data_IF_879720438941
#
_entry.id   IF_879720438941
#
_cell.length_a   1.000
_cell.length_b   1.000
_cell.length_c   1.000
_cell.angle_alpha   90.00
_cell.angle_beta   90.00
_cell.angle_gamma   90.00
#
_symmetry.space_group_name_H-M   'P 1'
#
loop_
_entity.id
_entity.type
_entity.pdbx_description
1 polymer ?
#
# COMPACT_ATOMS: atom_id res chain seq x y z
N UNK A 1 -0.69 35.38 -40.06
CA UNK A 1 0.86 35.77 -40.47
C UNK A 1 1.50 35.83 -38.79
N UNK A 2 2.34 34.54 -38.93
CA UNK A 2 3.70 34.80 -37.71
C UNK A 2 4.69 35.55 -37.88
N UNK A 3 5.44 36.12 -37.03
CA UNK A 3 4.69 36.17 -35.01
C UNK A 3 3.61 36.72 -35.24
N UNK A 4 3.26 36.90 -33.91
CA UNK A 4 2.19 37.36 -33.92
C UNK A 4 2.22 38.47 -32.52
N UNK A 5 2.23 39.35 -32.13
CA UNK A 5 2.83 41.00 -31.14
C UNK A 5 2.73 40.20 -29.64
N UNK A 6 4.24 40.31 -29.58
CA UNK A 6 4.38 39.60 -27.89
C UNK A 6 4.81 37.82 -28.10
N UNK A 7 4.63 37.16 -29.43
CA UNK A 7 5.52 35.69 -29.51
C UNK A 7 6.77 35.61 -28.78
N UNK A 8 7.46 34.98 -28.44
CA UNK A 8 8.85 34.53 -28.20
C UNK A 8 9.43 33.73 -28.35
N UNK A 9 10.56 33.27 -28.51
CA UNK A 9 11.26 32.15 -29.31
C UNK A 9 12.46 31.18 -27.93
N UNK A 10 12.37 30.35 -27.91
CA UNK A 10 12.89 29.32 -26.71
C UNK A 10 13.43 28.09 -27.40
N UNK A 11 14.54 27.40 -27.08
CA UNK A 11 15.46 26.39 -26.66
C UNK A 11 14.36 25.20 -26.32
N UNK A 12 14.23 24.21 -27.69
CA UNK A 12 13.04 22.97 -27.34
C UNK A 12 13.64 21.90 -26.20
N UNK A 13 15.20 22.14 -25.62
CA UNK A 13 15.86 21.47 -24.74
C UNK A 13 15.27 21.78 -23.30
N UNK A 14 15.68 23.00 -23.54
CA UNK A 14 15.35 23.57 -21.70
C UNK A 14 14.04 24.63 -21.57
N UNK A 15 13.56 25.68 -22.45
CA UNK A 15 12.84 26.39 -22.38
C UNK A 15 13.44 27.76 -22.34
N UNK A 16 15.10 27.53 -22.55
CA UNK A 16 15.59 28.99 -22.30
C UNK A 16 15.29 29.78 -23.69
N UNK A 17 15.06 31.21 -23.52
CA UNK A 17 14.15 31.86 -24.13
C UNK A 17 15.69 32.53 -25.58
N UNK A 18 15.27 32.65 -26.39
CA UNK A 18 16.19 33.48 -27.23
C UNK A 18 15.97 34.95 -28.11
N UNK A 19 16.94 35.79 -27.21
CA UNK A 19 16.54 36.81 -27.63
C UNK A 19 17.46 36.78 -29.06
N UNK A 20 17.50 38.18 -29.30
CA UNK A 20 18.90 38.53 -30.53
C UNK A 20 20.05 38.58 -30.42
N UNK A 21 20.64 38.84 -29.34
CA UNK A 21 22.47 39.29 -28.50
C UNK A 21 22.65 37.20 -28.44
N UNK A 22 21.40 36.21 -27.74
CA UNK A 22 21.74 35.28 -27.52
C UNK A 22 21.58 34.13 -28.63
N UNK A 23 20.61 34.55 -30.02
CA UNK A 23 20.66 33.72 -30.73
C UNK A 23 21.89 33.33 -31.44
N UNK A 24 22.71 34.01 -31.75
CA UNK A 24 24.23 33.81 -32.40
C UNK A 24 25.09 32.80 -31.89
N UNK A 25 24.88 32.60 -30.06
CA UNK A 25 25.01 31.79 -29.28
C UNK A 25 24.69 30.39 -29.59
N UNK A 26 23.49 30.19 -30.06
CA UNK A 26 22.84 28.91 -30.28
C UNK A 26 24.06 27.96 -31.11
N UNK A 27 24.05 26.85 -31.05
CA UNK A 27 24.31 25.35 -31.47
C UNK A 27 23.14 25.77 -32.96
N UNK A 28 24.48 25.30 -33.80
CA UNK A 28 24.02 24.92 -35.34
C UNK A 28 22.66 23.70 -35.55
N UNK A 29 21.51 23.76 -35.82
CA UNK A 29 20.42 22.76 -35.94
C UNK A 29 19.79 22.56 -34.42
N UNK A 30 20.30 23.97 -33.40
CA UNK A 30 18.99 23.23 -32.45
C UNK A 30 17.32 23.58 -32.91
N UNK A 31 16.53 22.99 -32.17
CA UNK A 31 15.37 23.20 -32.39
C UNK A 31 14.59 24.41 -31.45
N UNK A 32 13.93 25.15 -32.12
CA UNK A 32 13.25 26.08 -31.72
C UNK A 32 12.11 26.29 -31.34
N UNK A 33 11.18 26.45 -30.56
CA UNK A 33 10.03 26.42 -30.17
C UNK A 33 9.95 28.03 -30.27
N UNK A 34 8.26 27.97 -30.71
CA UNK A 34 7.64 29.53 -31.10
C UNK A 34 6.37 29.64 -30.26
N UNK A 35 6.43 30.64 -28.86
CA UNK A 35 5.92 30.52 -28.39
C UNK A 35 4.89 31.96 -28.25
N UNK A 36 3.23 32.13 -28.01
CA UNK A 36 2.33 32.95 -28.20
C UNK A 36 2.35 33.50 -26.71
N UNK A 37 1.85 34.78 -26.74
CA UNK A 37 1.68 35.73 -25.52
C UNK A 37 0.62 34.71 -24.02
N UNK A 38 1.38 34.49 -23.52
CA UNK A 38 0.60 33.70 -22.15
C UNK A 38 1.15 32.17 -22.27
N UNK A 39 1.82 31.59 -23.67
CA UNK A 39 2.69 30.59 -23.59
C UNK A 39 3.84 30.05 -22.91
N UNK A 40 3.85 28.96 -22.30
CA UNK A 40 5.45 28.53 -21.87
C UNK A 40 5.59 27.36 -22.07
N UNK A 41 6.85 26.91 -22.36
CA UNK A 41 7.58 25.85 -22.54
C UNK A 41 8.87 26.08 -21.53
N UNK A 42 8.83 24.28 -21.09
CA UNK A 42 10.12 23.86 -19.76
C UNK A 42 10.88 23.15 -20.80
N UNK A 43 11.02 22.84 -21.49
CA UNK A 43 12.15 21.65 -22.22
C UNK A 43 10.88 20.66 -22.20
N UNK A 44 11.96 19.58 -22.38
CA UNK A 44 11.96 17.74 -22.14
C UNK A 44 10.14 17.82 -21.13
N UNK A 45 10.32 18.64 -20.06
CA UNK A 45 9.75 18.37 -19.23
C UNK A 45 8.04 18.66 -19.81
N UNK A 46 7.87 19.59 -20.66
CA UNK A 46 6.55 20.08 -21.15
C UNK A 46 5.91 18.94 -21.97
N UNK A 47 7.24 17.70 -22.87
CA UNK A 47 6.95 16.50 -23.37
C UNK A 47 6.30 15.69 -22.15
N UNK A 48 6.85 15.09 -21.34
CA UNK A 48 6.22 14.72 -20.28
C UNK A 48 5.42 14.84 -19.74
N UNK A 49 5.06 16.51 -19.12
CA UNK A 49 3.80 16.45 -18.65
C UNK A 49 2.26 16.09 -20.03
N UNK A 50 2.95 16.72 -21.36
CA UNK A 50 1.67 16.54 -22.26
C UNK A 50 1.55 14.87 -22.49
N UNK A 51 2.51 13.74 -22.39
CA UNK A 51 2.28 12.50 -22.24
C UNK A 51 1.57 12.08 -21.10
N UNK A 52 1.82 12.44 -20.22
CA UNK A 52 1.09 11.79 -18.88
C UNK A 52 -0.25 12.52 -19.18
N UNK A 53 -0.57 13.60 -19.48
CA UNK A 53 -1.74 14.26 -19.47
C UNK A 53 -2.62 13.45 -19.90
N UNK A 54 -2.36 13.09 -21.15
CA UNK A 54 -3.24 12.36 -22.35
C UNK A 54 -3.29 10.71 -21.70
N UNK A 55 -2.84 10.05 -21.14
CA UNK A 55 -2.90 8.95 -20.06
C UNK A 55 -3.86 8.89 -19.35
N UNK A 56 -3.88 10.14 -18.54
CA UNK A 56 -4.94 10.33 -17.16
C UNK A 56 -6.33 9.94 -18.10
N UNK A 57 -7.02 10.48 -18.76
CA UNK A 57 -8.27 9.99 -19.44
C UNK A 57 -8.01 9.41 -21.14
N UNK A 58 -7.75 8.04 -20.71
CA UNK A 58 -7.01 7.23 -22.07
C UNK A 58 -8.25 7.28 -23.22
N UNK A 59 -8.23 7.74 -24.12
CA UNK A 59 -8.81 7.32 -24.85
C UNK A 59 -8.98 6.52 -25.67
N UNK A 60 -9.89 5.95 -26.55
CA UNK A 60 -9.74 4.24 -26.94
C UNK A 60 -8.76 4.51 -28.56
N UNK A 61 -8.93 5.34 -29.00
CA UNK A 61 -8.09 5.42 -30.58
C UNK A 61 -6.41 5.17 -29.71
N UNK A 62 -6.11 5.82 -28.99
CA UNK A 62 -4.78 5.90 -27.96
C UNK A 62 -4.52 4.40 -28.00
N UNK A 63 -5.12 3.76 -27.16
CA UNK A 63 -4.98 2.27 -26.54
C UNK A 63 -5.03 1.44 -27.96
N UNK A 64 -5.70 1.87 -29.06
CA UNK A 64 -5.35 0.92 -30.13
C UNK A 64 -4.53 1.24 -30.94
N UNK A 65 -3.39 2.89 -31.14
CA UNK A 65 -2.48 3.23 -31.76
C UNK A 65 -1.25 2.12 -30.35
N UNK A 66 -1.14 2.26 -29.38
CA UNK A 66 -0.25 1.74 -28.82
C UNK A 66 -0.50 0.40 -28.75
N UNK A 67 -1.25 -0.55 -29.15
CA UNK A 67 -1.52 -1.86 -29.39
C UNK A 67 -0.65 -2.08 -30.63
N UNK A 68 -1.19 -1.45 -31.49
CA UNK A 68 -0.69 -1.77 -33.13
C UNK A 68 1.01 -1.23 -33.10
N UNK A 69 1.40 -0.57 -31.99
CA UNK A 69 2.59 -0.44 -31.81
C UNK A 69 3.49 -1.01 -31.94
N UNK A 70 3.06 -1.81 -30.27
CA UNK A 70 3.49 -2.84 -29.57
C UNK A 70 3.35 -4.32 -30.49
N UNK A 71 2.85 -4.32 -31.74
CA UNK A 71 2.75 -5.43 -32.67
C UNK A 71 3.69 -5.91 -33.34
N UNK A 72 4.19 -4.25 -34.07
CA UNK A 72 5.22 -4.26 -34.77
C UNK A 72 6.84 -4.23 -33.99
N UNK A 73 6.66 -3.33 -33.28
CA UNK A 73 8.02 -3.12 -32.29
C UNK A 73 8.68 -4.63 -31.99
N UNK A 74 10.21 -4.38 -32.52
CA UNK A 74 10.71 -5.13 -32.04
C UNK A 74 11.85 -4.70 -31.10
N UNK A 75 12.24 -4.31 -30.75
CA UNK A 75 13.26 -3.69 -29.20
C UNK A 75 12.60 -4.09 -28.15
N UNK A 76 13.32 -4.75 -27.42
CA UNK A 76 12.86 -5.42 -26.43
C UNK A 76 12.38 -4.14 -25.24
N UNK A 77 13.27 -3.54 -24.50
CA UNK A 77 12.93 -2.03 -24.10
C UNK A 77 11.73 -1.38 -24.26
N UNK A 78 11.43 -1.24 -26.05
CA UNK A 78 10.19 -0.47 -26.38
C UNK A 78 9.41 -1.28 -26.32
N UNK A 79 9.24 -2.71 -26.59
CA UNK A 79 7.97 -3.41 -25.94
C UNK A 79 7.29 -3.43 -24.77
N UNK A 80 8.58 -2.94 -23.53
CA UNK A 80 8.62 -3.08 -22.34
C UNK A 80 7.48 -2.00 -21.90
N UNK A 81 8.06 -1.08 -22.32
CA UNK A 81 7.47 0.39 -22.21
C UNK A 81 5.93 0.68 -22.50
N UNK A 82 5.41 -0.11 -23.71
CA UNK A 82 4.56 -0.20 -24.59
C UNK A 82 3.07 -1.10 -23.89
N UNK A 83 3.73 -2.14 -23.56
CA UNK A 83 3.09 -3.00 -22.50
C UNK A 83 3.04 -2.70 -21.12
N UNK A 84 4.06 -1.96 -20.50
CA UNK A 84 3.64 -1.83 -19.03
C UNK A 84 2.64 0.01 -19.13
N UNK A 85 2.76 0.77 -20.94
CA UNK A 85 1.80 1.36 -20.52
C UNK A 85 0.04 0.85 -21.03
N UNK A 86 0.34 -0.09 -21.56
CA UNK A 86 -0.96 -0.53 -22.16
C UNK A 86 -1.66 -1.25 -20.71
N UNK A 87 -0.85 -2.01 -20.03
CA UNK A 87 -1.65 -2.30 -18.45
C UNK A 87 -1.85 -1.97 -17.94
N UNK A 88 -1.37 -0.45 -17.81
CA UNK A 88 -1.81 0.81 -16.93
C UNK A 88 -3.14 1.51 -17.43
N UNK A 89 -3.09 1.72 -18.96
CA UNK A 89 -4.58 2.17 -19.66
C UNK A 89 -5.55 1.44 -20.22
N UNK A 90 -5.65 0.18 -20.32
CA UNK A 90 -6.17 -0.68 -20.05
C UNK A 90 -7.11 -1.07 -19.04
N UNK A 91 -7.06 -0.42 -17.88
CA UNK A 91 -7.90 -1.23 -17.00
C UNK A 91 -9.03 -0.80 -16.72
N UNK A 92 -9.90 -1.44 -15.87
CA UNK A 92 -10.97 -1.34 -15.72
C UNK A 92 -11.26 -0.90 -14.10
N UNK A 93 -11.14 0.00 -13.70
CA UNK A 93 -11.01 0.09 -11.75
C UNK A 93 -12.64 0.90 -11.43
N UNK A 94 -13.37 1.46 -12.44
CA UNK A 94 -14.58 1.45 -11.68
C UNK A 94 -15.51 0.38 -11.85
N UNK A 95 -15.27 -0.71 -12.68
CA UNK A 95 -16.15 -2.08 -12.44
C UNK A 95 -16.05 -2.99 -11.47
N UNK A 96 -16.87 -3.34 -10.73
CA UNK A 96 -16.76 -3.90 -9.44
C UNK A 96 -17.25 -5.21 -8.99
N UNK A 97 -18.10 -6.21 -10.41
CA UNK A 97 -19.14 -7.24 -10.09
C UNK A 97 -18.42 -8.26 -11.55
N UNK A 98 -18.49 -9.33 -10.99
CA UNK A 98 -17.99 -10.25 -11.99
C UNK A 98 -18.49 -10.48 -13.48
N UNK A 99 -19.68 -9.44 -13.76
CA UNK A 99 -20.42 -9.45 -14.59
C UNK A 99 -20.02 -8.29 -15.61
N UNK A 100 -19.74 -6.92 -14.91
CA UNK A 100 -18.84 -5.99 -15.72
C UNK A 100 -17.70 -6.15 -15.81
N UNK A 101 -16.81 -7.25 -15.13
CA UNK A 101 -15.14 -7.13 -15.84
C UNK A 101 -14.85 -8.93 -15.32
N UNK A 102 -15.40 -9.63 -16.10
CA UNK A 102 -14.93 -11.26 -16.26
C UNK A 102 -12.92 -11.42 -16.04
N UNK A 103 -12.65 -10.94 -16.98
CA UNK A 103 -11.22 -11.00 -17.23
C UNK A 103 -10.39 -11.03 -16.37
N UNK A 104 -10.85 -9.71 -15.18
CA UNK A 104 -10.05 -9.65 -13.72
C UNK A 104 -10.26 -11.12 -13.07
N UNK A 105 -11.75 -11.44 -12.85
CA UNK A 105 -12.16 -12.48 -12.26
C UNK A 105 -11.38 -14.15 -12.58
N UNK A 106 -10.70 -14.06 -13.65
CA UNK A 106 -10.17 -15.59 -14.33
C UNK A 106 -9.09 -15.94 -13.44
N UNK A 107 -8.78 -17.35 -13.28
CA UNK A 107 -8.62 -18.14 -12.00
C UNK A 107 -9.34 -18.29 -10.52
N UNK A 108 -10.24 -17.44 -10.72
CA UNK A 108 -10.79 -17.40 -9.06
C UNK A 108 -12.25 -17.88 -9.18
N UNK A 109 -12.56 -18.61 -7.78
CA UNK A 109 -13.82 -19.66 -7.84
C UNK A 109 -14.72 -18.82 -8.05
N UNK A 110 -15.98 -19.80 -8.58
CA UNK A 110 -17.21 -19.07 -8.70
C UNK A 110 -18.14 -18.55 -7.60
N UNK A 111 -17.74 -18.32 -6.47
CA UNK A 111 -17.95 -17.81 -5.60
C UNK A 111 -17.70 -16.41 -5.15
N UNK A 112 -16.80 -15.94 -5.73
CA UNK A 112 -16.42 -14.06 -5.93
C UNK A 112 -17.25 -13.85 -6.92
N UNK A 113 -18.19 -13.15 -6.28
CA UNK A 113 -18.80 -11.88 -7.30
C UNK A 113 -18.54 -10.34 -7.42
N UNK A 114 -17.55 -9.64 -6.79
CA UNK A 114 -17.30 -8.73 -6.87
C UNK A 114 -15.74 -8.69 -5.95
N UNK A 115 -15.14 -7.51 -6.73
CA UNK A 115 -13.64 -7.26 -6.12
C UNK A 115 -13.16 -7.28 -4.98
N UNK A 116 -13.93 -6.55 -4.62
CA UNK A 116 -13.68 -5.81 -2.69
C UNK A 116 -14.12 -7.23 -2.25
N UNK A 117 -14.98 -7.99 -2.29
CA UNK A 117 -15.47 -9.35 -1.69
C UNK A 117 -13.83 -10.63 -1.67
N UNK A 118 -13.36 -10.33 -3.09
CA UNK A 118 -12.19 -11.08 -3.25
C UNK A 118 -11.02 -10.67 -2.31
N UNK A 119 -10.81 -9.68 -1.90
CA UNK A 119 -9.93 -8.94 -1.92
C UNK A 119 -10.08 -8.58 -0.02
N UNK A 120 -11.05 -8.45 0.52
CA UNK A 120 -11.91 -8.73 1.29
C UNK A 120 -11.04 -10.12 2.27
N UNK A 121 -10.97 -11.08 1.26
CA UNK A 121 -11.04 -12.47 1.52
C UNK A 121 -9.97 -12.90 1.26
N UNK A 122 -8.50 -12.40 0.85
CA UNK A 122 -7.57 -12.21 0.72
C UNK A 122 -6.58 -11.25 1.63
N UNK A 123 -7.05 -10.19 2.66
CA UNK A 123 -6.67 -9.93 3.73
C UNK A 123 -6.95 -11.15 4.73
N UNK A 124 -8.12 -11.29 4.85
CA UNK A 124 -8.49 -12.11 5.91
C UNK A 124 -7.46 -13.19 5.96
N UNK A 125 -7.24 -14.21 4.91
CA UNK A 125 -6.86 -14.61 4.55
C UNK A 125 -5.24 -14.73 4.65
N UNK A 126 -4.82 -13.78 5.07
CA UNK A 126 -3.21 -13.45 5.52
C UNK A 126 -3.24 -13.37 7.14
N UNK A 127 -4.46 -12.50 7.68
CA UNK A 127 -4.41 -12.33 9.12
C UNK A 127 -4.45 -13.64 9.76
N UNK A 128 -5.64 -14.80 9.02
CA UNK A 128 -5.69 -16.23 9.72
C UNK A 128 -4.44 -16.96 9.51
N UNK A 129 -3.45 -16.75 8.55
CA UNK A 129 -2.25 -17.37 8.33
C UNK A 129 -1.49 -16.93 9.87
N UNK A 130 -1.36 -15.73 10.75
CA UNK A 130 -1.13 -15.01 11.49
C UNK A 130 -1.57 -15.62 12.55
N UNK A 131 -2.61 -15.41 12.47
CA UNK A 131 -3.02 -16.53 13.82
C UNK A 131 -3.00 -17.94 14.55
N UNK A 132 -3.04 -18.83 13.13
CA UNK A 132 -2.39 -19.82 13.04
C UNK A 132 -0.76 -20.21 13.09
N UNK A 133 0.00 -19.28 12.91
CA UNK A 133 1.16 -19.26 13.88
C UNK A 133 1.24 -18.82 15.35
N UNK A 134 0.70 -17.83 15.43
CA UNK A 134 0.59 -18.11 16.65
C UNK A 134 0.39 -18.75 17.46
N UNK A 135 -1.28 -19.42 17.08
CA UNK A 135 -1.34 -20.61 17.52
C UNK A 135 -0.28 -21.37 17.79
N UNK A 136 0.53 -22.30 16.86
CA UNK A 136 1.67 -22.50 16.84
C UNK A 136 2.74 -22.53 17.85
N UNK A 137 2.51 -21.26 17.95
CA UNK A 137 3.77 -21.08 19.19
C UNK A 137 3.50 -21.53 20.44
N UNK A 138 1.78 -22.03 21.00
CA UNK A 138 2.15 -23.21 21.97
C UNK A 138 3.18 -24.02 22.02
N UNK A 139 3.75 -24.50 21.29
CA UNK A 139 5.29 -25.64 21.50
C UNK A 139 6.21 -24.18 22.07
N UNK A 140 6.67 -23.40 22.38
CA UNK A 140 7.26 -22.64 22.59
C UNK A 140 7.12 -22.68 23.92
N UNK A 141 6.05 -22.87 25.03
CA UNK A 141 5.51 -22.83 25.98
C UNK A 141 5.28 -24.27 26.89
N UNK A 142 6.13 -24.03 27.95
CA UNK A 142 6.36 -25.34 28.87
C UNK A 142 4.61 -25.39 29.32
N UNK A 143 4.61 -26.87 29.60
CA UNK A 143 3.03 -28.08 29.57
C UNK A 143 1.99 -27.14 30.37
N UNK A 144 2.81 -26.58 31.53
CA UNK A 144 1.78 -26.23 32.55
C UNK A 144 1.12 -24.88 32.19
N UNK A 145 2.08 -24.36 31.68
CA UNK A 145 1.55 -22.88 30.68
C UNK A 145 1.04 -22.79 29.79
N UNK A 146 0.89 -24.08 28.62
CA UNK A 146 -0.55 -24.11 27.28
C UNK A 146 -1.43 -24.08 27.09
N UNK A 147 -2.45 -24.52 28.30
CA UNK A 147 -3.55 -24.14 28.66
C UNK A 147 -3.96 -22.62 28.81
N UNK A 148 -3.03 -21.87 29.12
CA UNK A 148 -3.34 -20.45 29.80
C UNK A 148 -2.65 -19.47 27.89
N UNK A 149 -2.41 -19.96 27.75
CA UNK A 149 -1.43 -19.79 26.19
C UNK A 149 -2.79 -19.58 24.78
N UNK A 150 -3.14 -20.87 24.96
CA UNK A 150 -4.12 -21.14 24.19
C UNK A 150 -5.55 -20.44 24.75
N UNK A 151 -5.66 -20.29 26.00
CA UNK A 151 -7.17 -19.40 26.53
C UNK A 151 -6.71 -17.88 26.06
N UNK A 152 -5.35 -17.25 26.31
CA UNK A 152 -5.18 -15.87 25.75
C UNK A 152 -5.07 -16.01 23.84
N UNK A 153 -4.86 -16.82 23.40
CA UNK A 153 -4.83 -16.57 21.73
C UNK A 153 -6.34 -17.36 21.44
N UNK A 154 -7.29 -18.01 21.97
CA UNK A 154 -8.30 -17.56 22.35
C UNK A 154 -9.17 -16.73 22.50
N UNK A 155 -8.98 -15.64 23.30
CA UNK A 155 -9.69 -13.98 23.51
C UNK A 155 -8.82 -13.26 22.46
N UNK A 156 -8.22 -13.58 21.70
CA UNK A 156 -7.38 -12.63 20.43
C UNK A 156 -8.29 -13.57 18.99
N UNK A 157 -8.41 -14.35 19.03
CA UNK A 157 -9.26 -15.00 18.07
C UNK A 157 -10.76 -14.69 18.06
N UNK A 158 -11.30 -14.25 19.04
CA UNK A 158 -12.53 -13.74 19.32
C UNK A 158 -13.05 -12.69 19.25
N UNK A 159 -11.45 -11.41 19.47
CA UNK A 159 -11.51 -10.35 18.96
C UNK A 159 -11.50 -10.21 17.33
N UNK A 160 -10.66 -11.04 16.60
CA UNK A 160 -10.73 -11.02 14.97
C UNK A 160 -11.80 -11.27 14.77
N UNK A 161 -12.93 -12.32 14.81
CA UNK A 161 -13.66 -12.91 14.41
C UNK A 161 -14.70 -11.31 14.14
N UNK A 162 -14.62 -10.91 15.69
CA UNK A 162 -15.80 -9.57 15.81
C UNK A 162 -15.38 -8.31 15.16
N UNK A 163 -13.89 -8.46 14.61
CA UNK A 163 -13.46 -7.70 13.58
C UNK A 163 -13.52 -8.19 12.70
N UNK A 164 -14.04 -9.22 11.82
CA UNK A 164 -13.98 -9.59 10.91
C UNK A 164 -12.67 -9.97 9.90
N UNK A 165 -11.79 -10.14 10.57
CA UNK A 165 -9.95 -10.69 10.80
C UNK A 165 -9.25 -9.14 10.41
N UNK A 166 -9.74 -8.13 10.54
CA UNK A 166 -9.41 -6.86 9.35
C UNK A 166 -10.04 -6.79 8.05
N UNK A 167 -10.64 -7.97 7.58
CA UNK A 167 -10.91 -7.58 6.16
C UNK A 167 -10.99 -6.48 5.65
N UNK A 168 -11.45 -5.38 6.16
CA UNK A 168 -11.41 -3.83 5.57
C UNK A 168 -10.44 -3.35 5.06
N UNK A 169 -9.06 -3.85 5.76
CA UNK A 169 -8.03 -2.75 4.89
C UNK A 169 -7.57 -3.39 3.56
N UNK A 170 -8.11 -3.89 3.11
CA UNK A 170 -7.98 -4.70 1.82
C UNK A 170 -9.50 -3.84 0.53
N UNK A 171 -10.66 -3.45 0.86
CA UNK A 171 -11.75 -2.84 1.03
C UNK A 171 -11.98 -1.94 0.64
N UNK A 172 -11.67 -1.54 -0.71
CA UNK A 172 -11.63 0.08 -0.90
C UNK A 172 -12.99 0.98 -0.72
N UNK A 173 -14.26 0.24 -0.51
CA UNK A 173 -15.57 0.42 0.02
C UNK A 173 -15.70 0.60 1.22
N UNK A 174 -14.70 0.28 1.86
CA UNK A 174 -14.51 0.65 3.90
C UNK A 174 -14.74 1.70 4.22
N UNK A 175 -15.11 2.01 5.41
CA UNK A 175 -14.71 3.64 5.50
C UNK A 175 -13.78 4.19 6.00
N UNK A 176 -13.33 5.55 5.69
CA UNK A 176 -12.29 6.02 5.96
C UNK A 176 -11.28 5.68 7.06
N UNK A 177 -10.26 5.27 6.85
CA UNK A 177 -9.19 4.64 8.35
C UNK A 177 -9.39 2.98 8.85
N UNK A 178 -10.25 2.85 8.00
CA UNK A 178 -10.29 1.32 8.16
C UNK A 178 -10.21 -0.06 6.93
N UNK A 179 -9.72 1.33 5.68
CA UNK A 179 -9.13 0.58 4.78
C UNK A 179 -7.77 1.33 4.51
N UNK A 180 -7.21 0.63 3.48
CA UNK A 180 -5.13 1.27 3.45
C UNK A 180 -5.32 1.73 1.69
N UNK A 181 -6.47 1.48 1.04
CA UNK A 181 -6.43 2.32 0.19
C UNK A 181 -7.66 3.56 -0.15
N UNK A 182 -7.34 3.99 -1.07
CA UNK A 182 -8.21 5.44 -1.86
C UNK A 182 -9.39 4.58 -1.89
N UNK A 183 -10.65 5.60 -2.09
CA UNK A 183 -12.16 5.01 -2.42
C UNK A 183 -11.85 4.29 -4.18
N UNK A 184 -10.52 4.66 -4.51
CA UNK A 184 -10.78 3.75 -6.09
C UNK A 184 -10.12 2.71 -5.63
N UNK A 185 -9.34 2.35 -4.98
CA UNK A 185 -8.76 1.01 -4.42
C UNK A 185 -7.12 1.23 -4.93
N UNK A 186 -6.80 2.17 -4.60
CA UNK A 186 -5.03 2.53 -4.47
C UNK A 186 -4.32 2.49 -3.38
N UNK A 187 -3.43 1.55 -3.47
CA UNK A 187 -2.67 1.09 -2.17
C UNK A 187 -1.28 2.16 -2.77
N UNK A 188 -1.05 2.59 -1.33
CA UNK A 188 0.59 2.88 -1.71
C UNK A 188 1.53 1.83 -0.40
N UNK A 189 2.45 1.84 -0.98
CA UNK A 189 3.72 1.41 -0.38
C UNK A 189 4.04 2.35 1.10
N UNK A 190 3.62 1.63 1.97
CA UNK A 190 4.36 2.39 3.42
C UNK A 190 5.97 2.80 3.83
N UNK A 191 6.57 1.72 2.98
CA UNK A 191 8.10 1.47 2.57
C UNK A 191 8.54 0.68 3.86
N UNK A 192 10.02 0.25 3.83
CA UNK A 192 10.50 -1.00 5.13
C UNK A 192 10.17 -0.31 6.15
N UNK A 193 10.00 -1.02 7.01
CA UNK A 193 9.84 -1.01 8.65
C UNK A 193 10.43 0.24 9.55
N UNK A 194 11.72 0.36 8.78
CA UNK A 194 12.65 1.20 9.14
C UNK A 194 12.38 2.65 9.20
N UNK A 195 11.76 2.93 8.42
CA UNK A 195 11.08 4.57 7.51
C UNK A 195 10.21 4.92 7.67
N UNK A 196 10.04 6.08 7.38
CA UNK A 196 8.41 6.45 7.51
C UNK A 196 7.37 6.28 5.94
N UNK A 197 8.13 6.02 4.95
CA UNK A 197 7.79 6.56 3.68
C UNK A 197 8.60 5.93 2.63
N UNK A 198 7.66 5.44 1.52
CA UNK A 198 8.36 4.71 0.82
C UNK A 198 9.31 5.36 -0.79
N UNK A 199 10.54 5.64 -0.55
CA UNK A 199 11.34 6.46 -1.61
C UNK A 199 11.22 6.39 -2.92
N UNK A 200 10.51 5.37 -3.15
CA UNK A 200 9.95 5.03 -4.69
C UNK A 200 9.05 4.95 -5.26
N UNK A 201 7.93 5.31 -4.22
CA UNK A 201 6.44 5.53 -4.01
C UNK A 201 5.62 4.72 -4.99
N UNK A 202 5.78 3.00 -4.69
CA UNK A 202 5.16 1.92 -4.85
C UNK A 202 4.31 2.14 -4.59
N UNK A 203 3.23 2.18 -5.71
CA UNK A 203 1.73 2.26 -5.68
C UNK A 203 1.16 1.11 -6.62
N UNK A 204 0.07 0.67 -5.65
CA UNK A 204 -0.64 -0.27 -6.82
C UNK A 204 -2.31 -0.46 -6.68
N UNK A 205 -3.03 -0.22 -8.01
CA UNK A 205 -4.30 -1.20 -7.87
C UNK A 205 -4.99 -2.41 -8.28
N UNK A 206 -5.30 -2.94 -7.47
CA UNK A 206 -5.34 -4.85 -7.38
C UNK A 206 -7.09 -4.82 -7.96
N UNK A 207 -7.89 -3.64 -8.28
CA UNK A 207 -9.16 -3.67 -8.55
C UNK A 207 -8.93 -3.20 -10.42
N UNK A 208 -7.95 -2.78 -10.48
CA UNK A 208 -7.99 -2.18 -11.97
C UNK A 208 -7.98 -3.80 -12.86
N UNK A 209 -7.11 -4.58 -13.23
CA UNK A 209 -7.10 -5.64 -13.64
C UNK A 209 -6.26 -6.86 -13.10
N UNK A 210 -6.78 -8.07 -14.27
CA UNK A 210 -6.03 -9.29 -13.38
C UNK A 210 -4.64 -9.66 -12.92
N UNK A 211 -3.46 -9.01 -13.86
CA UNK A 211 -2.19 -8.50 -13.50
C UNK A 211 -2.04 -8.19 -12.09
N UNK A 212 -2.44 -6.90 -11.92
CA UNK A 212 -2.63 -6.12 -10.80
C UNK A 212 -2.73 -7.03 -9.78
N UNK A 213 -4.18 -7.28 -9.81
CA UNK A 213 -4.89 -8.26 -8.65
C UNK A 213 -3.83 -9.39 -8.31
N UNK A 214 -3.22 -10.12 -9.09
CA UNK A 214 -1.95 -11.52 -8.97
C UNK A 214 -0.26 -10.35 -8.10
N UNK A 215 -0.15 -9.56 -8.97
CA UNK A 215 0.93 -9.08 -8.35
C UNK A 215 0.57 -8.60 -7.05
N UNK A 216 -0.34 -7.64 -6.34
CA UNK A 216 -1.35 -7.61 -4.75
C UNK A 216 -0.51 -8.68 -4.35
N UNK A 217 -0.52 -10.01 -4.46
CA UNK A 217 -0.17 -11.39 -3.32
C UNK A 217 1.33 -11.09 -3.38
N UNK A 218 2.10 -10.41 -4.17
CA UNK A 218 3.27 -9.90 -3.88
C UNK A 218 3.85 -9.17 -2.93
N UNK A 219 2.41 -7.97 -2.25
CA UNK A 219 3.02 -6.79 -1.17
C UNK A 219 2.66 -7.51 0.06
N UNK A 220 3.46 -7.73 1.22
CA UNK A 220 3.21 -8.08 2.63
C UNK A 220 2.42 -6.85 3.81
N UNK A 221 1.86 -7.23 4.23
CA UNK A 221 1.45 -6.88 5.54
C UNK A 221 3.12 -7.19 6.25
N UNK A 222 4.32 -6.26 6.41
CA UNK A 222 5.14 -6.70 7.43
C UNK A 222 5.15 -5.99 8.48
N UNK A 223 5.36 -7.03 9.91
CA UNK A 223 5.51 -6.52 11.29
C UNK A 223 6.52 -5.72 11.39
N UNK A 224 6.61 -4.58 11.45
CA UNK A 224 7.48 -3.67 13.04
C UNK A 224 8.45 -4.17 13.57
N UNK A 225 7.60 -4.56 14.68
CA UNK A 225 7.96 -5.43 15.71
C UNK A 225 7.62 -6.87 15.21
N UNK A 226 8.77 -7.95 15.13
CA UNK A 226 8.79 -9.08 14.19
C UNK A 226 7.89 -10.29 15.14
N UNK A 227 6.80 -11.04 14.75
CA UNK A 227 5.68 -11.63 14.73
C UNK A 227 6.57 -12.61 15.63
N UNK A 228 7.64 -13.53 14.54
CA UNK A 228 7.81 -14.76 14.43
C UNK A 228 9.39 -14.79 15.57
N UNK A 229 10.11 -13.44 15.52
CA UNK A 229 11.52 -13.41 16.07
C UNK A 229 11.41 -12.52 17.57
N UNK A 230 10.12 -11.98 17.54
CA UNK A 230 10.10 -11.02 18.98
C UNK A 230 8.81 -11.47 19.56
N UNK A 231 7.64 -11.02 19.13
CA UNK A 231 6.11 -10.79 19.70
C UNK A 231 5.90 -12.18 20.00
N UNK A 232 5.81 -13.39 19.25
CA UNK A 232 5.57 -14.75 19.85
C UNK A 232 6.34 -15.30 20.82
N UNK A 233 7.72 -14.75 20.75
CA UNK A 233 8.60 -15.60 22.10
C UNK A 233 8.16 -14.76 23.26
N UNK A 234 7.55 -13.55 22.82
CA UNK A 234 7.49 -12.23 24.59
C UNK A 234 6.40 -12.71 25.12
N UNK A 235 4.99 -12.78 24.30
CA UNK A 235 3.84 -13.69 25.04
C UNK A 235 3.73 -14.84 25.65
N UNK A 236 4.84 -15.92 24.90
CA UNK A 236 4.74 -17.42 25.44
C UNK A 236 5.60 -17.07 26.51
N UNK A 237 7.10 -16.03 26.79
CA UNK A 237 7.26 -16.05 28.08
C UNK A 237 7.10 -15.43 28.84
N UNK A 238 5.92 -14.20 28.79
CA UNK A 238 5.07 -13.45 29.57
C UNK A 238 4.07 -14.44 29.96
N UNK A 239 3.67 -15.11 29.77
CA UNK A 239 2.48 -16.06 30.08
C UNK A 239 3.14 -17.07 31.75
N UNK A 240 4.68 -17.66 30.92
CA UNK A 240 5.47 -18.29 31.89
C UNK A 240 5.70 -17.76 33.18
N UNK A 241 6.42 -16.15 33.07
CA UNK A 241 6.87 -15.38 33.64
C UNK A 241 5.63 -14.53 34.47
N UNK A 242 4.92 -15.13 34.56
CA UNK A 242 3.69 -14.53 35.09
C UNK A 242 3.77 -13.65 36.32
N UNK A 243 3.79 -15.05 37.30
CA UNK A 243 4.41 -14.82 39.08
C UNK A 243 2.80 -14.02 39.62
N UNK A 244 1.78 -14.64 39.08
CA UNK A 244 0.18 -13.74 39.40
C UNK A 244 -0.17 -12.24 38.49
N UNK A 245 0.46 -11.45 37.66
CA UNK A 245 0.55 -10.99 36.83
C UNK A 245 -0.41 -11.18 35.63
N UNK A 246 -1.36 -10.39 35.49
CA UNK A 246 -2.13 -10.87 34.75
C UNK A 246 -1.42 -9.46 33.06
N UNK A 247 -1.70 -10.99 31.60
CA UNK A 247 -1.31 -10.48 30.50
C UNK A 247 -2.13 -9.34 30.20
N UNK A 248 -1.32 -8.23 29.51
CA UNK A 248 -2.24 -7.43 29.11
C UNK A 248 -2.34 -8.06 27.13
N UNK A 249 -3.22 -9.52 26.85
CA UNK A 249 -3.31 -10.01 25.37
C UNK A 249 -3.62 -8.96 24.47
N UNK A 250 -4.24 -7.82 24.81
CA UNK A 250 -4.69 -6.23 23.84
C UNK A 250 -3.95 -6.22 23.32
N UNK A 251 -2.13 -5.60 24.17
CA UNK A 251 -1.29 -5.54 23.36
C UNK A 251 -0.72 -6.15 22.73
N UNK A 252 -0.84 -7.28 22.46
CA UNK A 252 -0.27 -8.51 21.85
C UNK A 252 -1.22 -8.12 20.60
N UNK A 253 -2.32 -8.59 20.49
CA UNK A 253 -3.45 -8.52 19.64
C UNK A 253 -2.97 -7.15 18.69
N UNK A 254 -2.54 -5.91 19.37
CA UNK A 254 -2.59 -4.60 18.18
C UNK A 254 -1.06 -5.31 17.52
N UNK A 255 -0.12 -5.53 18.04
CA UNK A 255 0.79 -6.07 17.55
C UNK A 255 0.71 -7.12 16.28
N UNK A 256 0.01 -8.17 16.76
CA UNK A 256 0.23 -9.73 15.66
C UNK A 256 -0.60 -9.11 14.49
N UNK A 257 -1.68 -8.17 15.14
CA UNK A 257 -2.87 -8.24 13.93
C UNK A 257 -3.51 -6.89 13.29
N UNK A 258 -2.80 -5.96 13.70
CA UNK A 258 -3.42 -4.28 13.36
C UNK A 258 -2.87 -3.64 12.84
N UNK A 259 -2.58 -2.63 12.28
CA UNK A 259 -1.98 -1.82 11.10
C UNK A 259 -1.16 -0.60 12.19
N UNK A 260 -1.27 -1.11 13.79
CA UNK A 260 -0.57 -0.37 14.69
C UNK A 260 1.00 -0.83 14.47
N UNK A 261 1.34 -2.20 13.96
CA UNK A 261 2.43 -2.83 14.13
C UNK A 261 2.43 -3.65 12.30
N UNK A 262 1.74 -3.44 11.50
CA UNK A 262 1.77 -3.90 9.75
C UNK A 262 2.04 -2.87 9.47
N UNK A 263 2.63 -2.51 8.45
CA UNK A 263 2.67 -1.96 6.98
C UNK A 263 2.79 -2.98 5.67
N UNK A 264 1.91 -2.18 5.24
CA UNK A 264 1.60 -2.61 3.50
C UNK A 264 2.53 -1.94 3.03
N UNK A 265 3.61 -3.09 2.53
CA UNK A 265 4.94 -2.78 1.11
C UNK A 265 4.89 -3.51 0.33
N UNK A 266 5.48 -2.91 -0.88
CA UNK A 266 5.62 -3.45 -2.17
C UNK A 266 7.12 -4.63 -1.70
N UNK A 267 7.37 -6.06 -2.53
CA UNK A 267 8.07 -6.77 -2.20
C UNK A 267 10.00 -6.23 -2.09
N UNK A 268 9.69 -5.19 -2.76
CA UNK A 268 11.00 -4.87 -2.42
C UNK A 268 11.59 -3.74 -1.54
N UNK A 269 10.44 -3.47 -1.26
CA UNK A 269 10.46 -2.44 0.30
C UNK A 269 10.08 -3.46 1.60
N UNK A 270 10.22 -5.09 1.30
CA UNK A 270 10.19 -5.79 2.49
C UNK A 270 11.37 -6.35 2.71
N UNK A 271 12.18 -5.89 3.60
CA UNK A 271 13.77 -5.85 4.08
C UNK A 271 13.68 -7.65 4.81
N UNK A 272 13.75 -8.55 4.48
CA UNK A 272 13.94 -9.45 5.42
C UNK A 272 15.17 -9.82 6.34
N UNK A 273 15.79 -8.75 7.12
CA UNK A 273 16.42 -8.67 7.71
C UNK A 273 16.14 -8.52 9.24
N UNK A 274 17.03 -9.02 10.16
CA UNK A 274 16.12 -8.82 11.44
C UNK A 274 15.65 -7.22 11.86
N UNK A 275 14.74 -7.09 11.99
CA UNK A 275 14.14 -5.50 12.72
C UNK A 275 15.01 -4.91 13.87
N UNK A 276 15.20 -5.65 14.69
CA UNK A 276 15.92 -5.49 15.83
C UNK A 276 15.17 -4.39 16.96
N UNK A 277 13.85 -4.84 16.88
CA UNK A 277 12.52 -4.22 17.58
C UNK A 277 12.16 -5.19 18.42
N UNK A 278 11.61 -4.47 20.12
CA UNK A 278 11.65 -5.00 20.97
C UNK A 278 10.02 -4.91 21.41
N UNK A 279 9.33 -5.66 21.79
CA UNK A 279 8.04 -5.02 22.73
C UNK A 279 8.24 -4.17 23.98
N UNK A 280 7.86 -3.57 23.75
CA UNK A 280 7.98 -2.42 25.04
C UNK A 280 6.91 -3.08 26.46
N UNK A 281 8.53 -3.05 27.49
CA UNK A 281 7.96 -3.73 28.79
C UNK A 281 6.91 -3.55 29.75
N UNK A 282 6.57 -1.89 29.56
CA UNK A 282 5.63 -1.62 29.98
C UNK A 282 4.33 -2.08 30.18
N UNK A 283 4.48 -2.47 28.51
CA UNK A 283 2.85 -3.23 28.17
C UNK A 283 2.32 -4.78 28.52
N UNK A 284 3.47 -5.44 28.70
CA UNK A 284 3.41 -6.79 28.30
C UNK A 284 2.71 -6.91 29.34
N UNK A 285 2.37 -6.77 30.71
CA UNK A 285 1.05 -6.44 31.63
C UNK A 285 0.32 -5.66 32.17
N UNK A 286 -1.16 -5.80 32.33
CA UNK A 286 -1.99 -5.01 32.78
C UNK A 286 -1.47 -3.85 34.40
N UNK A 287 -1.80 -2.90 33.74
CA UNK A 287 -1.56 -1.94 35.01
C UNK A 287 -2.36 -2.63 36.42
N UNK A 288 -1.72 -2.21 37.59
CA UNK A 288 -2.58 -2.81 38.61
C UNK A 288 -4.35 -1.87 38.98
N UNK A 289 -4.83 -2.33 39.34
CA UNK A 289 -5.94 -1.35 39.43
C UNK A 289 -5.52 -0.38 40.62
N UNK A 290 -5.33 0.71 40.16
CA UNK A 290 -5.35 1.92 40.99
C UNK A 290 -6.31 1.90 42.19
N UNK A 291 -6.44 2.13 43.36
CA UNK A 291 -8.07 2.07 44.46
C UNK A 291 -8.41 3.53 43.99
N UNK A 292 -9.59 3.20 43.66
CA UNK A 292 -10.02 4.78 43.58
C UNK A 292 -10.39 5.45 44.70
N UNK A 293 -9.73 6.23 45.43
CA UNK A 293 -9.34 7.28 46.36
C UNK A 293 -11.01 7.54 46.39
N UNK A 294 -11.63 7.18 47.59
CA UNK A 294 -13.02 7.64 48.08
C UNK A 294 -12.77 9.03 48.12
N UNK A 295 -12.97 10.14 47.15
CA UNK A 295 -13.18 11.92 47.79
C UNK A 295 -14.03 11.32 49.18
N UNK A 296 -13.55 12.00 50.48
CA UNK A 296 -14.14 12.63 51.25
C UNK A 296 -15.03 13.78 51.00
N UNK A 297 -16.26 13.30 51.15
CA UNK A 297 -17.41 14.34 50.92
C UNK A 297 -17.14 15.32 51.88
N UNK A 298 -17.04 16.56 51.14
CA UNK A 298 -16.51 18.31 51.97
C UNK A 298 -18.72 17.98 52.75
N UNK A 299 -17.97 18.32 54.02
CA UNK A 299 -19.20 18.83 54.80
C UNK A 299 -18.59 20.02 54.59
N UNK A 300 -19.97 21.26 54.34
CA UNK A 300 -20.40 22.41 54.37
C UNK A 300 -20.25 22.87 55.44
N UNK A 301 -19.82 24.03 56.47
CA UNK A 301 -20.25 25.21 57.11
C UNK A 301 -21.64 25.53 57.49
#
# INVERSE_FOLDING_TARGET
>A
QLPVPGSTLCLYEDGTEVTGDYFWSVPDDSELVLLTAGQTWQGYVSDISRFLSVFQEPHAELIQAARQLLSDERAPLRQKLLADLLGTVSENIAAETRAEDAPWFEGLESRFRNKSGYLRYSCESRIRSYLREVTSGASLVVTEAREEYLRVVGAMCQKLQAARYNSSYFDRGAKAGRRLCTPEGWFSCQGPFDVDDCASRHSINPYSNRESRVLFSTWNLDHVIEKKRTVVPTLAAAIHDAEGREVDWKYFYRLLFTSENLKLVHIACHKKTTHKLLCDPGRIYRAPAVPRRKRRARQRP
#
